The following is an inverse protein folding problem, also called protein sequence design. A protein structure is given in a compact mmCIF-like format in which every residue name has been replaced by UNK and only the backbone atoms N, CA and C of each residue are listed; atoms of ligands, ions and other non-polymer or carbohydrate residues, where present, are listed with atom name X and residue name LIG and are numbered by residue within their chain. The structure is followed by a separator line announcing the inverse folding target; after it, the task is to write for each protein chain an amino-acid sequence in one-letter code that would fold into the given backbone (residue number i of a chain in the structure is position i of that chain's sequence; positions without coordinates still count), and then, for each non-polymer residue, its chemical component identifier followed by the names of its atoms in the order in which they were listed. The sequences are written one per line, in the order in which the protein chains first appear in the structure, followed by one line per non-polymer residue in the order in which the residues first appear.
data_IF_592058465060
#
_entry.id   IF_592058465060
#
_cell.length_a   1.000
_cell.length_b   1.000
_cell.length_c   1.000
_cell.angle_alpha   90.00
_cell.angle_beta   90.00
_cell.angle_gamma   90.00
#
_symmetry.space_group_name_H-M   'P 1'
#
loop_
_entity.id
_entity.type
_entity.pdbx_description
1 polymer ?
#
# COMPACT_ATOMS: atom_id res chain seq x y z
N UNK A 1 -8.82 6.60 38.15
CA UNK A 1 -7.26 5.97 37.81
C UNK A 1 -7.21 7.88 37.48
N UNK A 2 -6.15 8.53 38.94
CA UNK A 2 -6.00 9.62 39.10
C UNK A 2 -4.50 10.32 39.05
N UNK A 3 -4.50 11.10 38.38
CA UNK A 3 -3.19 11.10 37.56
C UNK A 3 -2.08 10.45 36.03
N UNK A 4 -3.10 10.39 35.04
CA UNK A 4 -2.63 9.98 34.26
C UNK A 4 -1.78 11.69 32.97
N UNK A 5 -1.04 11.31 32.91
CA UNK A 5 -0.24 12.56 32.45
C UNK A 5 -0.22 12.63 30.93
N UNK A 6 -1.16 14.04 30.70
CA UNK A 6 -1.17 15.02 29.66
C UNK A 6 -0.53 14.56 28.66
N UNK A 7 -0.51 14.31 27.48
CA UNK A 7 0.11 14.10 26.45
C UNK A 7 0.26 15.38 25.93
N UNK A 8 1.94 15.68 25.69
CA UNK A 8 2.39 17.24 24.80
C UNK A 8 2.55 16.94 23.83
N UNK A 9 3.32 15.67 22.78
CA UNK A 9 3.07 15.53 21.37
C UNK A 9 3.19 14.10 21.28
N UNK A 10 2.30 13.48 19.99
CA UNK A 10 2.58 12.38 19.50
C UNK A 10 3.57 12.43 18.11
N UNK A 11 4.54 11.18 17.96
CA UNK A 11 4.09 11.00 16.62
C UNK A 11 4.24 9.95 16.38
N UNK A 12 3.83 9.32 15.00
CA UNK A 12 3.34 8.14 14.57
C UNK A 12 4.11 8.27 13.48
N UNK A 13 5.06 7.10 12.96
CA UNK A 13 5.50 6.94 11.54
C UNK A 13 5.83 5.66 11.23
N UNK A 14 5.94 5.37 9.76
CA UNK A 14 6.28 3.68 9.62
C UNK A 14 7.50 3.86 8.69
N UNK A 15 8.20 2.63 8.53
CA UNK A 15 9.79 2.27 7.94
C UNK A 15 9.11 2.42 5.96
N UNK A 16 8.24 2.29 5.76
CA UNK A 16 7.85 1.92 4.07
C UNK A 16 6.36 2.15 3.81
N UNK A 17 6.12 2.84 2.57
CA UNK A 17 4.83 3.44 2.61
C UNK A 17 4.97 4.79 1.99
N UNK A 18 3.40 5.22 1.81
CA UNK A 18 3.74 6.85 1.80
C UNK A 18 2.00 6.33 1.73
N UNK A 19 1.84 7.94 2.01
CA UNK A 19 0.40 8.93 1.67
C UNK A 19 0.09 9.45 0.29
N UNK A 20 -0.63 8.99 -0.36
CA UNK A 20 -1.60 9.26 -1.79
C UNK A 20 -2.16 10.85 -1.54
N UNK A 21 -1.22 11.62 -1.44
CA UNK A 21 -1.17 13.41 -1.03
C UNK A 21 -1.27 14.26 -2.53
N UNK A 22 -0.72 14.09 -2.89
CA UNK A 22 -0.69 14.20 -4.65
C UNK A 22 -2.45 14.61 -5.37
N UNK A 23 -3.16 13.34 -4.73
CA UNK A 23 -3.96 13.94 -5.29
C UNK A 23 -5.64 14.65 -3.93
N UNK A 24 -5.09 14.88 -3.21
CA UNK A 24 -5.82 15.49 -2.20
C UNK A 24 -5.91 16.93 -2.64
N UNK A 25 -7.30 17.58 -2.41
CA UNK A 25 -7.89 18.59 -2.43
C UNK A 25 -8.84 19.57 -1.00
N UNK A 26 -8.52 20.70 -0.57
CA UNK A 26 -8.61 21.44 0.47
C UNK A 26 -10.09 20.81 0.62
N UNK A 27 -10.73 19.98 1.73
CA UNK A 27 -11.96 20.01 1.91
C UNK A 27 -12.34 18.71 1.97
N UNK A 28 -11.51 17.79 1.26
CA UNK A 28 -11.42 15.85 1.37
C UNK A 28 -11.66 15.46 3.16
N UNK A 29 -12.73 14.56 2.34
CA UNK A 29 -12.46 14.12 4.31
C UNK A 29 -12.17 12.51 3.86
N UNK A 30 -10.71 12.70 5.17
CA UNK A 30 -9.83 11.57 4.61
C UNK A 30 -10.08 10.47 5.89
N UNK A 31 -11.46 10.35 6.76
CA UNK A 31 -11.79 9.69 7.60
C UNK A 31 -12.39 10.03 8.97
N UNK A 32 -12.87 9.92 10.12
CA UNK A 32 -13.33 9.75 11.26
C UNK A 32 -12.54 9.69 12.33
N UNK A 33 -12.40 10.34 13.35
CA UNK A 33 -11.92 10.69 14.53
C UNK A 33 -12.92 10.78 15.56
N UNK A 34 -12.89 9.94 16.86
CA UNK A 34 -13.45 9.71 18.25
C UNK A 34 -12.90 10.73 19.56
N UNK A 35 -13.06 11.12 20.10
CA UNK A 35 -12.48 11.49 21.41
C UNK A 35 -13.86 11.17 22.80
N UNK A 36 -13.04 10.69 23.77
CA UNK A 36 -13.84 10.28 24.89
C UNK A 36 -13.21 10.36 25.84
N UNK A 37 -13.97 11.63 26.67
CA UNK A 37 -13.15 11.51 28.50
C UNK A 37 -14.59 11.78 29.19
N UNK A 38 -14.23 11.63 30.52
CA UNK A 38 -14.54 12.07 31.52
C UNK A 38 -15.93 13.76 31.47
N UNK A 39 -14.98 14.67 30.69
CA UNK A 39 -15.68 15.97 30.52
C UNK A 39 -16.22 15.89 29.21
N UNK A 40 -15.63 15.59 27.87
CA UNK A 40 -16.10 15.67 26.36
C UNK A 40 -16.18 14.64 25.90
N UNK A 41 -17.17 14.28 24.88
CA UNK A 41 -17.08 13.77 24.32
C UNK A 41 -17.77 13.96 23.09
N UNK A 42 -16.80 13.72 21.94
CA UNK A 42 -17.32 14.34 20.46
C UNK A 42 -16.62 13.20 19.25
N UNK A 43 -17.43 13.02 17.91
CA UNK A 43 -16.49 12.43 16.90
C UNK A 43 -16.44 13.77 15.77
N UNK A 44 -15.60 13.21 15.06
CA UNK A 44 -14.95 14.39 13.87
C UNK A 44 -14.51 13.23 12.58
N UNK A 45 -15.01 14.41 11.25
CA UNK A 45 -14.41 13.91 10.66
C UNK A 45 -13.12 14.92 10.06
N UNK A 46 -12.43 13.69 9.60
CA UNK A 46 -10.76 14.37 9.34
C UNK A 46 -10.79 15.26 8.02
N UNK A 47 -10.57 16.45 7.80
CA UNK A 47 -10.71 17.23 6.84
C UNK A 47 -9.78 17.87 6.55
N UNK A 48 -9.03 18.00 5.62
CA UNK A 48 -7.98 18.12 4.75
C UNK A 48 -7.61 19.72 4.33
N UNK A 49 -7.10 20.37 5.65
CA UNK A 49 -7.24 22.05 5.30
C UNK A 49 -6.03 22.60 3.89
N UNK A 50 -5.06 22.02 4.20
CA UNK A 50 -4.07 22.60 2.96
C UNK A 50 -3.05 21.46 2.74
N UNK A 51 -2.35 21.30 1.72
CA UNK A 51 -1.35 20.39 1.37
C UNK A 51 0.13 21.46 0.58
N UNK A 52 1.11 21.07 1.03
CA UNK A 52 2.44 21.70 0.61
C UNK A 52 3.28 20.73 -0.21
N UNK A 53 3.04 20.51 -1.86
CA UNK A 53 3.02 19.86 -2.41
C UNK A 53 2.35 18.01 -1.96
N UNK A 54 3.76 17.02 -2.54
CA UNK A 54 3.30 15.73 -1.83
C UNK A 54 3.87 15.11 -0.73
N UNK A 55 3.82 15.94 -0.19
CA UNK A 55 4.82 15.03 1.04
C UNK A 55 4.42 15.97 2.35
N UNK A 56 3.56 16.89 2.82
CA UNK A 56 3.24 17.74 3.64
C UNK A 56 1.27 17.56 3.31
N UNK A 57 0.97 17.52 4.72
CA UNK A 57 -0.43 17.99 4.68
C UNK A 57 -1.09 18.48 5.90
N UNK A 58 -2.03 19.40 6.51
CA UNK A 58 -2.40 19.85 7.84
C UNK A 58 -4.03 19.24 7.36
N UNK A 59 -4.09 18.44 8.32
CA UNK A 59 -5.84 17.83 8.78
C UNK A 59 -6.09 18.21 9.51
N UNK A 60 -7.43 18.88 10.17
CA UNK A 60 -8.44 19.11 10.65
C UNK A 60 -9.56 18.20 11.02
N UNK A 61 -10.08 18.29 12.38
CA UNK A 61 -10.89 17.11 13.02
C UNK A 61 -11.92 17.88 13.41
N UNK A 62 -13.08 18.07 12.26
CA UNK A 62 -14.30 19.21 12.93
C UNK A 62 -15.36 18.08 13.03
N UNK A 63 -16.13 18.19 14.14
CA UNK A 63 -17.15 17.62 14.63
C UNK A 63 -18.08 18.30 14.11
N UNK A 64 -19.36 17.43 14.15
CA UNK A 64 -20.56 17.64 13.80
C UNK A 64 -21.45 19.11 13.60
N UNK A 65 -20.85 19.75 14.50
CA UNK A 65 -21.79 21.51 14.53
C UNK A 65 -20.66 22.22 13.56
N UNK A 66 -19.39 21.94 12.74
CA UNK A 66 -18.65 22.29 12.22
C UNK A 66 -17.75 23.12 12.49
N UNK A 67 -16.95 22.63 13.75
CA UNK A 67 -16.21 23.44 14.79
C UNK A 67 -14.77 22.84 14.41
N UNK A 68 -13.72 23.39 14.38
CA UNK A 68 -12.48 22.75 14.88
C UNK A 68 -11.89 22.03 15.83
N UNK A 69 -11.68 20.78 16.61
CA UNK A 69 -11.85 20.16 17.75
C UNK A 69 -10.43 20.37 17.56
N UNK A 70 -9.36 20.14 16.68
CA UNK A 70 -8.01 20.09 17.22
C UNK A 70 -7.28 20.04 15.32
N UNK A 71 -6.33 19.41 15.33
CA UNK A 71 -5.17 19.34 13.87
C UNK A 71 -4.13 18.39 14.22
N UNK A 72 -3.61 17.61 13.03
CA UNK A 72 -2.88 17.02 12.94
C UNK A 72 -1.82 17.22 12.30
N UNK A 73 -0.36 16.94 11.55
CA UNK A 73 0.05 17.06 10.16
C UNK A 73 0.44 15.49 9.58
N UNK A 74 0.72 15.17 8.79
CA UNK A 74 0.67 14.03 7.92
C UNK A 74 2.30 14.61 7.17
N UNK A 75 3.04 13.71 6.66
CA UNK A 75 4.14 13.69 6.22
C UNK A 75 4.39 12.63 5.06
N UNK A 76 4.72 12.56 3.87
CA UNK A 76 6.04 11.56 3.62
C UNK A 76 7.38 11.61 3.71
N UNK A 77 8.04 10.77 3.68
CA UNK A 77 9.41 10.64 4.52
C UNK A 77 9.99 9.54 3.18
N UNK A 78 11.45 10.04 3.10
CA UNK A 78 11.88 8.95 1.95
C UNK A 78 12.75 7.76 2.59
N UNK A 79 12.53 6.94 3.04
CA UNK A 79 11.20 6.44 2.89
C UNK A 79 9.98 6.58 3.96
N UNK A 80 8.85 6.01 4.15
CA UNK A 80 7.89 5.98 5.12
C UNK A 80 7.23 7.56 4.89
N UNK A 81 6.00 7.07 6.34
CA UNK A 81 5.33 8.60 6.55
C UNK A 81 5.45 8.57 8.21
N UNK A 82 5.33 10.00 8.24
CA UNK A 82 5.03 10.69 9.60
C UNK A 82 3.80 11.39 10.25
N UNK A 83 3.12 11.28 11.17
CA UNK A 83 2.05 11.98 11.92
C UNK A 83 2.50 12.82 12.61
N UNK A 84 2.15 13.74 13.03
CA UNK A 84 2.74 14.55 14.23
C UNK A 84 1.41 15.44 14.94
N UNK A 85 1.55 15.03 15.73
CA UNK A 85 0.62 16.49 16.66
C UNK A 85 0.56 16.50 18.59
N UNK A 86 0.57 17.71 18.06
CA UNK A 86 0.65 18.49 19.87
C UNK A 86 -0.74 18.45 20.61
N UNK A 87 -0.14 17.88 22.05
CA UNK A 87 -1.50 18.33 22.88
C UNK A 87 -2.40 19.29 23.31
N UNK A 88 -2.79 19.55 23.61
CA UNK A 88 -3.80 20.74 23.97
C UNK A 88 -3.35 21.39 25.30
N UNK A 89 -2.94 22.81 25.43
CA UNK A 89 -2.21 23.55 26.53
C UNK A 89 -3.35 23.78 27.60
N UNK A 90 -3.48 23.25 28.13
CA UNK A 90 -4.99 23.03 29.24
C UNK A 90 -4.51 23.90 30.68
N UNK A 91 -3.27 24.41 30.56
CA UNK A 91 -2.79 24.77 31.92
C UNK A 91 -2.73 23.67 33.11
N UNK A 92 -2.64 22.52 32.91
CA UNK A 92 -2.70 21.68 33.62
C UNK A 92 -1.77 20.68 33.33
N UNK A 93 -1.25 19.38 33.86
CA UNK A 93 -0.37 17.96 33.49
C UNK A 93 -0.72 16.93 33.36
N UNK A 94 -2.22 16.70 33.54
CA UNK A 94 -2.92 15.31 34.31
C UNK A 94 -4.56 15.66 33.47
N UNK A 95 -4.39 14.13 33.09
CA UNK A 95 -5.82 13.37 32.49
C UNK A 95 -6.50 13.11 33.76
N UNK A 96 -7.91 13.35 32.99
CA UNK A 96 -8.94 12.31 33.93
C UNK A 96 -9.38 11.10 33.37
N UNK A 97 -8.34 10.29 32.21
CA UNK A 97 -8.51 9.21 31.37
C UNK A 97 -9.31 9.66 30.26
N UNK A 98 -8.55 9.85 29.13
CA UNK A 98 -9.38 9.84 27.68
C UNK A 98 -9.12 8.70 26.86
N UNK A 99 -9.59 8.67 25.89
CA UNK A 99 -9.37 7.72 24.51
C UNK A 99 -9.79 8.32 23.40
N UNK A 100 -8.46 8.58 22.33
CA UNK A 100 -8.80 9.05 21.12
C UNK A 100 -8.38 8.06 20.19
N UNK A 101 -8.82 8.04 18.91
CA UNK A 101 -9.14 7.27 18.03
C UNK A 101 -8.92 7.76 16.31
N UNK A 102 -8.21 7.71 15.57
CA UNK A 102 -8.22 8.48 14.25
C UNK A 102 -8.51 7.12 13.21
N UNK A 103 -9.23 7.26 12.42
CA UNK A 103 -9.39 6.22 11.10
C UNK A 103 -8.87 6.87 9.76
N UNK A 104 -8.07 6.89 8.85
CA UNK A 104 -7.92 7.19 8.21
C UNK A 104 -8.42 6.17 6.80
N UNK A 105 -9.08 6.86 5.69
CA UNK A 105 -9.85 6.16 4.76
C UNK A 105 -9.51 6.49 3.48
N UNK A 106 -8.61 5.22 2.52
CA UNK A 106 -8.18 5.13 0.73
C UNK A 106 -6.73 6.31 0.85
N UNK A 107 -5.68 6.50 2.03
CA UNK A 107 -4.99 7.31 2.29
C UNK A 107 -3.51 7.05 2.24
N UNK A 108 -3.27 5.50 2.53
CA UNK A 108 -2.18 5.12 3.12
C UNK A 108 -2.06 4.06 1.37
N UNK A 109 -0.85 4.11 1.05
CA UNK A 109 -0.33 3.25 0.28
C UNK A 109 0.82 2.53 0.25
N UNK A 110 0.55 1.42 0.51
CA UNK A 110 1.39 0.04 0.84
C UNK A 110 2.38 -0.10 -0.35
N UNK A 111 4.20 -0.55 0.67
CA UNK A 111 5.53 -0.24 -0.69
C UNK A 111 4.91 -1.29 -1.66
N UNK A 112 5.76 -1.03 -2.73
CA UNK A 112 5.92 -2.39 -3.72
C UNK A 112 6.48 -3.66 -3.62
N UNK A 113 7.60 -3.22 -2.50
CA UNK A 113 8.12 -3.67 -1.73
C UNK A 113 7.64 -5.07 -0.98
N UNK A 114 7.51 -6.52 -1.54
CA UNK A 114 7.14 -7.31 -0.14
C UNK A 114 8.05 -7.48 1.27
N UNK A 115 7.02 -7.39 2.25
CA UNK A 115 7.67 -8.16 3.26
C UNK A 115 7.40 -7.06 4.83
N UNK A 116 7.92 -7.26 5.55
CA UNK A 116 7.84 -6.18 7.19
C UNK A 116 7.92 -5.13 6.95
N UNK A 117 6.74 -4.57 7.46
CA UNK A 117 6.34 -2.91 7.52
C UNK A 117 6.44 -2.76 9.27
N UNK A 118 7.02 -1.63 9.25
CA UNK A 118 7.52 -1.30 11.38
C UNK A 118 6.26 0.43 10.95
N UNK A 119 5.87 0.09 12.40
CA UNK A 119 5.00 1.30 12.51
C UNK A 119 5.65 1.77 14.18
N UNK A 120 6.40 3.10 14.30
CA UNK A 120 6.39 3.30 15.24
C UNK A 120 5.59 4.59 15.96
N UNK A 121 5.29 5.12 17.61
CA UNK A 121 4.90 5.41 17.65
C UNK A 121 5.23 5.70 19.09
N UNK A 122 5.73 7.35 18.87
CA UNK A 122 6.54 8.08 20.19
C UNK A 122 5.45 9.03 20.75
N UNK A 123 5.61 8.90 22.14
CA UNK A 123 4.86 9.95 22.92
C UNK A 123 5.51 10.54 23.88
N UNK A 124 5.48 11.82 23.77
CA UNK A 124 5.82 12.65 25.19
C UNK A 124 4.74 13.44 25.73
N UNK A 125 4.92 13.08 27.05
CA UNK A 125 4.13 13.91 28.00
C UNK A 125 4.65 15.28 28.68
N UNK A 126 3.65 16.13 29.57
CA UNK A 126 3.92 17.22 29.78
C UNK A 126 4.76 17.00 31.14
N UNK A 127 4.82 16.03 31.27
CA UNK A 127 6.02 15.61 32.63
C UNK A 127 7.21 15.62 31.73
N UNK A 128 7.72 15.43 30.97
CA UNK A 128 8.78 15.23 29.99
C UNK A 128 9.21 13.27 29.77
N UNK A 129 8.04 12.47 30.25
CA UNK A 129 8.24 11.20 30.16
C UNK A 129 7.93 11.03 28.77
N UNK A 130 8.95 10.07 28.35
CA UNK A 130 8.68 9.70 26.65
C UNK A 130 8.58 7.85 26.84
N UNK A 131 7.72 7.70 25.68
CA UNK A 131 6.95 6.39 25.55
C UNK A 131 7.13 6.02 24.09
N UNK A 132 7.73 4.75 23.57
CA UNK A 132 7.97 4.48 22.36
C UNK A 132 7.39 2.83 22.01
N UNK A 133 6.58 3.26 20.91
CA UNK A 133 6.24 1.68 20.57
C UNK A 133 6.32 1.41 19.34
N UNK A 134 6.65 -0.36 19.07
CA UNK A 134 7.14 -0.66 17.72
C UNK A 134 6.05 -1.88 17.24
N UNK A 135 6.20 -1.63 16.06
CA UNK A 135 4.84 -3.06 15.55
C UNK A 135 5.33 -2.93 14.37
N UNK A 136 6.15 -4.35 14.30
CA UNK A 136 6.78 -4.96 12.85
C UNK A 136 5.74 -6.35 12.41
N UNK A 137 4.59 -6.29 12.91
CA UNK A 137 3.77 -7.71 12.89
C UNK A 137 2.91 -7.68 11.54
N UNK A 138 3.20 -6.67 10.71
CA UNK A 138 2.18 -6.43 9.36
C UNK A 138 3.52 -6.90 8.38
N UNK A 139 3.09 -7.91 7.50
CA UNK A 139 4.05 -8.29 6.31
C UNK A 139 2.92 -7.79 4.83
N UNK A 140 3.79 -7.28 4.33
CA UNK A 140 3.01 -6.46 3.24
C UNK A 140 3.39 -7.55 1.87
N UNK A 141 2.81 -8.45 1.29
CA UNK A 141 2.62 -9.38 0.58
C UNK A 141 2.17 -9.00 -1.03
N UNK A 142 3.10 -8.75 -2.11
CA UNK A 142 2.77 -8.31 -3.25
C UNK A 142 3.05 -9.75 -4.30
N UNK A 143 1.74 -10.26 -4.83
CA UNK A 143 1.79 -10.95 -5.73
C UNK A 143 2.51 -10.59 -7.20
N UNK A 144 3.19 -11.74 -7.41
CA UNK A 144 4.41 -11.97 -8.45
C UNK A 144 3.29 -11.86 -9.45
N UNK A 145 3.02 -11.21 -10.64
CA UNK A 145 2.60 -11.24 -12.02
C UNK A 145 3.81 -12.11 -12.58
N UNK A 146 3.77 -13.18 -12.81
CA UNK A 146 4.59 -14.10 -13.49
C UNK A 146 3.80 -13.84 -15.31
N UNK A 147 5.17 -13.75 -16.29
CA UNK A 147 4.93 -14.06 -17.29
C UNK A 147 4.99 -15.14 -18.02
N UNK A 148 4.26 -16.12 -18.11
CA UNK A 148 4.31 -17.24 -18.52
C UNK A 148 3.97 -17.58 -20.00
N UNK A 149 5.02 -17.79 -20.51
CA UNK A 149 5.62 -17.88 -22.36
C UNK A 149 4.27 -18.54 -23.14
N UNK A 150 3.07 -18.38 -23.36
CA UNK A 150 1.99 -18.92 -24.17
C UNK A 150 2.66 -20.02 -24.94
N UNK A 151 4.04 -19.42 -25.93
CA UNK A 151 4.80 -20.36 -26.83
C UNK A 151 4.69 -21.63 -26.14
N UNK A 152 5.14 -22.06 -25.08
CA UNK A 152 5.07 -22.75 -24.59
C UNK A 152 4.51 -24.18 -24.26
N UNK A 153 3.13 -23.85 -24.13
CA UNK A 153 1.99 -24.51 -23.84
C UNK A 153 1.33 -25.04 -25.24
N UNK A 154 1.75 -24.26 -26.64
CA UNK A 154 1.06 -25.20 -27.93
C UNK A 154 1.76 -26.26 -27.78
N UNK A 155 0.85 -27.12 -27.79
CA UNK A 155 1.24 -29.14 -28.63
C UNK A 155 1.48 -28.64 -29.69
N UNK A 156 2.68 -28.87 -30.30
CA UNK A 156 3.04 -29.21 -31.57
C UNK A 156 2.27 -30.13 -32.28
N UNK A 157 1.65 -29.88 -33.42
CA UNK A 157 1.27 -31.04 -34.25
C UNK A 157 1.59 -31.37 -35.53
N UNK A 158 2.18 -32.48 -35.68
CA UNK A 158 2.37 -32.75 -37.30
C UNK A 158 0.52 -32.31 -38.26
N UNK A 159 0.82 -31.81 -39.40
CA UNK A 159 -0.17 -30.75 -40.20
C UNK A 159 -0.17 -31.88 -41.72
N UNK A 160 1.24 -32.21 -41.88
CA UNK A 160 1.20 -32.74 -42.82
C UNK A 160 2.77 -33.46 -43.73
N UNK A 161 2.95 -34.56 -44.19
CA UNK A 161 4.33 -34.81 -44.34
C UNK A 161 4.27 -34.45 -46.13
N UNK A 162 4.82 -33.72 -47.46
CA UNK A 162 5.08 -33.48 -48.36
C UNK A 162 6.30 -33.88 -48.81
N UNK A 163 6.32 -34.36 -50.36
CA UNK A 163 8.05 -34.62 -50.85
C UNK A 163 8.54 -33.12 -51.01
N UNK A 164 9.73 -33.38 -52.25
CA UNK A 164 10.57 -32.28 -52.77
C UNK A 164 9.57 -31.44 -53.84
N UNK A 165 8.73 -31.73 -54.17
CA UNK A 165 8.02 -31.23 -55.12
C UNK A 165 6.33 -30.45 -54.46
N UNK A 166 6.26 -30.61 -53.57
CA UNK A 166 5.10 -29.98 -52.03
C UNK A 166 4.08 -31.14 -52.49
N UNK A 167 4.00 -32.35 -52.72
CA UNK A 167 3.01 -33.14 -52.98
C UNK A 167 2.53 -34.02 -52.00
N UNK A 168 1.48 -34.33 -51.38
CA UNK A 168 1.59 -34.80 -49.78
C UNK A 168 1.73 -36.76 -50.56
N UNK A 169 2.56 -37.43 -49.06
CA UNK A 169 3.22 -38.45 -49.40
C UNK A 169 3.21 -39.23 -47.71
N UNK A 170 3.09 -40.48 -47.92
CA UNK A 170 3.29 -41.12 -47.04
C UNK A 170 4.65 -41.29 -46.45
N UNK A 171 4.62 -41.74 -45.44
CA UNK A 171 6.54 -42.29 -44.96
C UNK A 171 7.34 -42.91 -45.44
N UNK A 172 7.78 -43.05 -46.70
CA UNK A 172 8.69 -43.67 -47.31
C UNK A 172 10.47 -43.64 -47.86
N UNK A 173 10.67 -44.52 -47.38
CA UNK A 173 12.16 -44.92 -47.48
C UNK A 173 12.23 -44.33 -49.24
N UNK A 174 14.06 -44.26 -48.66
CA UNK A 174 14.71 -43.75 -50.03
C UNK A 174 14.08 -42.63 -50.60
N UNK A 175 13.36 -41.64 -49.57
CA UNK A 175 12.68 -40.31 -50.55
C UNK A 175 12.65 -39.08 -49.25
N UNK A 176 13.36 -38.04 -50.03
CA UNK A 176 13.28 -36.82 -49.31
C UNK A 176 11.85 -35.99 -48.64
N UNK A 177 11.29 -36.15 -47.55
CA UNK A 177 10.36 -35.66 -47.10
C UNK A 177 10.32 -34.58 -45.83
N UNK A 178 9.32 -33.55 -45.77
CA UNK A 178 9.05 -32.56 -45.36
C UNK A 178 7.62 -32.42 -44.36
N UNK A 179 8.27 -32.50 -43.09
CA UNK A 179 7.29 -32.82 -42.29
C UNK A 179 6.90 -30.99 -41.76
N UNK A 180 5.97 -30.71 -42.01
CA UNK A 180 5.32 -29.25 -41.61
C UNK A 180 3.90 -29.67 -40.26
N UNK A 181 4.57 -29.13 -39.43
CA UNK A 181 4.13 -28.34 -38.15
C UNK A 181 2.77 -27.34 -37.91
N UNK A 182 2.18 -27.38 -37.23
CA UNK A 182 1.18 -26.75 -36.82
C UNK A 182 1.44 -24.56 -36.63
N UNK A 183 2.85 -24.92 -35.61
CA UNK A 183 3.65 -23.75 -35.48
C UNK A 183 4.60 -23.25 -37.08
N UNK A 184 4.24 -24.09 -38.35
CA UNK A 184 4.77 -23.28 -39.09
C UNK A 184 6.21 -24.03 -39.83
N UNK A 185 7.08 -25.01 -38.37
CA UNK A 185 7.84 -25.20 -38.47
C UNK A 185 7.80 -26.30 -39.23
N UNK A 186 9.21 -26.47 -40.16
CA UNK A 186 9.59 -27.76 -41.47
C UNK A 186 10.58 -28.23 -41.36
N UNK A 187 10.11 -29.49 -40.66
CA UNK A 187 11.46 -30.60 -40.72
C UNK A 187 11.73 -31.78 -41.76
N UNK A 188 13.25 -31.09 -42.52
CA UNK A 188 13.43 -32.45 -43.48
C UNK A 188 14.00 -33.61 -42.93
N UNK A 189 13.84 -34.69 -43.42
CA UNK A 189 13.90 -36.49 -42.99
C UNK A 189 13.91 -36.81 -44.29
N UNK A 190 15.03 -38.02 -44.22
CA UNK A 190 15.52 -38.40 -45.45
C UNK A 190 15.56 -40.13 -44.57
N UNK A 191 14.62 -40.76 -44.83
CA UNK A 191 14.82 -42.29 -44.48
C UNK A 191 15.78 -43.16 -45.44
N UNK A 192 16.21 -43.83 -45.38
CA UNK A 192 17.36 -44.80 -46.25
C UNK A 192 17.71 -46.31 -45.51
N UNK A 193 16.91 -47.13 -46.35
CA UNK A 193 17.04 -48.68 -45.97
C UNK A 193 18.84 -49.34 -46.46
#
# INVERSE_FOLDING_TARGET
IQNEPDIASSVFSSDKGYFEISTLTSGDVLGNASYTSSFLNFTASLVLDFTLGPNYAKINMIDTAGATMGFFIIENLTPGVKISSIGPNDGNNYTSGYISQINFTDLFVNPNEAGPITFTATIDSELGDNINFIDSSIIINCEATTIENIASLKKLVLVKVVDLLGRESDEENNKILFYRYSDGTVKKKVIVE
#
